data_IF_142694791242
#
_entry.id   IF_142694791242
#
_cell.length_a   1.000
_cell.length_b   1.000
_cell.length_c   1.000
_cell.angle_alpha   90.00
_cell.angle_beta   90.00
_cell.angle_gamma   90.00
#
_symmetry.space_group_name_H-M   'P 1'
#
loop_
_entity.id
_entity.type
_entity.pdbx_description
1 polymer ?
#
# COMPACT_ATOMS: atom_id res chain seq x y z
N UNK A 1 50.20 1.19 -8.54
CA UNK A 1 48.80 1.27 -8.63
C UNK A 1 47.97 0.72 -8.19
N UNK A 2 46.85 0.92 -7.60
CA UNK A 2 46.15 0.72 -6.49
C UNK A 2 44.37 0.32 -7.43
N UNK A 3 44.38 -0.50 -7.83
CA UNK A 3 42.67 -0.69 -8.50
C UNK A 3 41.85 -0.15 -7.60
N UNK A 4 41.44 0.75 -7.63
CA UNK A 4 40.12 1.45 -6.60
C UNK A 4 39.32 -0.06 -7.28
N UNK A 5 38.33 -0.71 -6.39
CA UNK A 5 37.65 -1.75 -6.56
C UNK A 5 36.00 -0.90 -6.65
N UNK A 6 35.94 -0.75 -7.32
CA UNK A 6 34.47 -0.37 -7.80
C UNK A 6 33.43 -0.69 -7.55
N UNK A 7 32.71 0.07 -6.11
CA UNK A 7 31.48 -0.33 -5.99
C UNK A 7 30.18 -0.60 -6.72
N UNK A 8 29.40 -1.62 -7.04
CA UNK A 8 28.10 -1.78 -7.48
C UNK A 8 26.88 -2.32 -7.59
N UNK A 9 26.07 -1.87 -7.91
CA UNK A 9 24.75 -2.85 -7.47
C UNK A 9 23.50 -2.52 -8.46
N UNK A 10 22.69 -3.67 -9.16
CA UNK A 10 21.93 -3.85 -9.88
C UNK A 10 20.37 -3.34 -9.08
N UNK A 11 19.55 -2.01 -9.67
CA UNK A 11 18.39 -2.21 -8.91
C UNK A 11 17.02 -2.49 -10.23
N UNK A 12 16.18 -3.37 -10.05
CA UNK A 12 15.49 -3.90 -10.95
C UNK A 12 13.59 -2.51 -10.40
N UNK A 13 13.47 -2.53 -12.07
CA UNK A 13 12.31 -1.31 -11.67
C UNK A 13 11.21 -2.37 -12.95
N UNK A 14 9.78 -2.01 -12.51
CA UNK A 14 8.80 -2.20 -13.68
C UNK A 14 7.94 -1.01 -13.56
N UNK A 15 6.94 -0.63 -14.78
CA UNK A 15 6.77 0.17 -15.58
C UNK A 15 7.22 1.41 -15.26
N UNK A 16 8.73 1.54 -15.08
CA UNK A 16 9.35 2.74 -15.21
C UNK A 16 9.76 3.33 -16.57
N UNK A 17 9.47 4.68 -16.95
CA UNK A 17 9.76 5.14 -18.07
C UNK A 17 11.58 5.46 -18.34
N UNK A 18 12.04 4.62 -19.75
CA UNK A 18 13.12 4.49 -19.28
C UNK A 18 13.92 6.08 -19.53
N UNK A 19 13.66 7.11 -20.23
CA UNK A 19 13.43 8.35 -20.29
C UNK A 19 13.35 9.12 -18.62
N UNK A 20 12.69 8.93 -17.59
CA UNK A 20 12.69 9.30 -16.34
C UNK A 20 13.68 9.03 -16.04
N UNK A 21 14.38 7.52 -16.48
CA UNK A 21 15.44 7.09 -15.42
C UNK A 21 16.66 7.25 -16.05
N UNK A 22 16.82 8.01 -17.26
CA UNK A 22 18.14 8.96 -17.37
C UNK A 22 18.47 10.25 -16.88
N UNK A 23 16.98 10.72 -16.80
CA UNK A 23 16.76 12.23 -16.26
C UNK A 23 17.21 12.06 -14.82
N UNK A 24 17.02 10.81 -13.91
CA UNK A 24 17.45 11.28 -12.83
C UNK A 24 18.66 10.84 -12.36
N UNK A 25 19.55 9.82 -13.63
CA UNK A 25 21.17 9.48 -13.54
C UNK A 25 21.66 10.60 -13.96
N UNK A 26 21.06 11.35 -14.73
CA UNK A 26 22.12 12.51 -15.69
C UNK A 26 22.36 13.60 -13.92
N UNK A 27 20.88 14.08 -13.25
CA UNK A 27 20.70 14.83 -12.07
C UNK A 27 22.08 14.14 -11.03
N UNK A 28 22.62 12.97 -11.62
CA UNK A 28 23.53 12.60 -9.82
C UNK A 28 24.24 14.16 -9.97
N UNK A 29 24.61 14.42 -8.28
CA UNK A 29 25.86 15.24 -8.47
C UNK A 29 27.18 15.00 -8.44
N UNK A 30 27.98 15.36 -8.85
CA UNK A 30 29.02 14.81 -9.71
C UNK A 30 29.99 14.61 -8.41
N UNK A 31 29.98 15.36 -7.33
CA UNK A 31 30.67 14.92 -5.98
C UNK A 31 30.42 13.28 -5.19
N UNK A 32 29.32 12.71 -6.02
CA UNK A 32 28.49 11.24 -5.70
C UNK A 32 29.76 10.19 -6.92
N UNK A 33 30.35 10.88 -7.99
CA UNK A 33 31.33 9.70 -8.65
C UNK A 33 30.29 8.79 -9.45
N UNK A 34 29.87 8.77 -9.06
CA UNK A 34 28.52 7.59 -9.59
C UNK A 34 27.74 8.05 -11.08
N UNK A 35 28.04 6.15 -11.53
CA UNK A 35 27.34 6.21 -12.71
C UNK A 35 26.81 5.49 -12.76
N UNK A 36 25.52 5.55 -14.08
CA UNK A 36 24.01 4.29 -14.33
C UNK A 36 24.46 3.92 -15.55
N UNK A 37 24.18 2.73 -16.26
CA UNK A 37 23.74 2.17 -17.33
C UNK A 37 22.41 1.40 -17.01
N UNK A 38 21.50 1.42 -18.10
CA UNK A 38 19.72 1.14 -18.40
C UNK A 38 19.53 0.72 -19.38
N UNK A 39 19.24 -0.78 -19.06
CA UNK A 39 18.18 -1.36 -20.46
C UNK A 39 17.28 -2.07 -19.80
N UNK A 40 15.86 -1.76 -20.51
CA UNK A 40 14.76 -2.09 -20.41
C UNK A 40 14.36 -2.98 -21.42
N UNK A 41 13.44 -3.88 -21.32
CA UNK A 41 12.71 -5.17 -22.03
C UNK A 41 11.68 -5.48 -21.46
N UNK A 42 10.71 -4.83 -22.02
CA UNK A 42 9.26 -4.38 -22.49
C UNK A 42 9.23 -3.58 -20.94
N UNK A 43 8.55 -4.02 -20.13
CA UNK A 43 7.70 -3.16 -18.93
C UNK A 43 9.47 -3.28 -18.15
N UNK A 44 9.96 -4.18 -18.28
CA UNK A 44 11.43 -4.65 -16.67
C UNK A 44 12.12 -3.39 -17.37
N UNK A 45 12.74 -2.88 -16.56
CA UNK A 45 14.20 -1.80 -16.78
C UNK A 45 14.92 -1.82 -15.40
N UNK A 46 16.31 -2.77 -15.93
CA UNK A 46 17.26 -2.93 -15.12
C UNK A 46 18.68 -1.72 -15.12
N UNK A 47 18.84 -1.34 -13.83
CA UNK A 47 19.64 0.30 -13.64
C UNK A 47 20.76 -0.14 -12.92
N UNK A 48 22.14 -0.58 -13.95
CA UNK A 48 23.21 -0.78 -12.74
C UNK A 48 23.56 0.40 -12.51
N UNK A 49 24.08 0.64 -11.45
CA UNK A 49 25.16 1.59 -10.53
C UNK A 49 26.03 1.11 -10.48
N UNK A 50 27.06 2.15 -10.54
CA UNK A 50 28.28 2.02 -10.41
C UNK A 50 29.27 3.22 -9.53
N UNK A 51 30.31 2.98 -8.82
CA UNK A 51 30.87 4.30 -8.17
C UNK A 51 31.87 4.09 -7.69
N UNK A 52 32.71 5.22 -7.65
CA UNK A 52 34.09 5.22 -6.72
C UNK A 52 34.43 4.65 -5.58
N UNK A 53 33.48 5.30 -4.65
CA UNK A 53 33.02 5.15 -3.66
C UNK A 53 31.95 4.15 -2.84
N UNK A 54 31.85 3.75 -1.79
CA UNK A 54 30.68 3.00 -1.00
C UNK A 54 29.50 4.32 -0.59
N UNK A 55 29.89 5.10 -0.72
CA UNK A 55 29.16 6.17 0.05
C UNK A 55 28.28 6.65 -1.26
N UNK A 56 29.12 7.18 -2.24
CA UNK A 56 28.40 7.59 -3.61
C UNK A 56 27.19 6.44 -4.32
N UNK A 57 27.80 5.46 -4.03
CA UNK A 57 26.87 3.81 -4.46
C UNK A 57 25.82 3.90 -3.79
N UNK A 58 25.78 4.58 -2.43
CA UNK A 58 24.48 4.69 -1.27
C UNK A 58 23.57 5.42 -1.89
N UNK A 59 24.12 6.87 -1.76
CA UNK A 59 23.73 8.23 -2.37
C UNK A 59 22.56 7.97 -3.28
N UNK A 60 23.84 7.46 -4.81
CA UNK A 60 22.84 7.29 -5.85
C UNK A 60 21.49 5.95 -6.06
N UNK A 61 22.19 5.10 -5.34
CA UNK A 61 21.04 4.45 -5.06
C UNK A 61 19.47 4.56 -4.46
N UNK A 62 19.78 5.52 -3.39
CA UNK A 62 18.91 6.02 -2.50
C UNK A 62 18.32 7.04 -3.31
N UNK A 63 18.61 8.25 -4.28
CA UNK A 63 18.43 8.94 -5.09
C UNK A 63 17.27 8.34 -6.15
N UNK A 64 17.71 7.16 -7.03
CA UNK A 64 17.05 6.12 -7.74
C UNK A 64 15.47 5.80 -7.16
N UNK A 65 16.00 5.02 -5.64
CA UNK A 65 15.07 4.73 -4.94
C UNK A 65 13.33 5.17 -4.50
N UNK A 66 14.14 6.89 -3.85
CA UNK A 66 13.03 7.87 -3.99
C UNK A 66 12.59 8.64 -5.22
N UNK A 67 12.93 8.69 -6.60
CA UNK A 67 12.62 8.75 -7.50
C UNK A 67 11.24 7.69 -7.84
N UNK A 68 11.60 6.60 -7.66
CA UNK A 68 10.80 5.62 -8.49
C UNK A 68 10.38 4.50 -7.72
N UNK A 69 10.26 4.80 -6.04
CA UNK A 69 9.70 4.07 -5.02
C UNK A 69 8.60 3.41 -5.57
N UNK A 70 7.74 3.72 -6.36
CA UNK A 70 6.20 2.21 -6.95
C UNK A 70 6.70 1.34 -7.72
N UNK A 71 7.95 2.16 -8.21
CA UNK A 71 8.23 0.88 -10.03
C UNK A 71 9.24 -0.04 -9.58
N UNK A 72 10.40 0.49 -8.05
CA UNK A 72 10.79 -0.45 -7.69
C UNK A 72 10.59 -1.63 -7.14
N UNK A 73 11.17 -2.85 -7.57
CA UNK A 73 10.62 -3.98 -6.90
C UNK A 73 11.61 -4.91 -6.52
N UNK A 74 13.03 -4.60 -6.71
CA UNK A 74 14.20 -5.40 -5.94
C UNK A 74 15.53 -4.78 -6.56
N UNK A 75 16.55 -5.94 -6.13
CA UNK A 75 18.05 -5.23 -6.65
C UNK A 75 18.43 -6.64 -6.41
N UNK A 76 19.81 -6.27 -7.16
CA UNK A 76 20.58 -7.65 -7.53
C UNK A 76 19.80 -8.86 -8.27
N UNK A 77 19.57 -9.79 -7.96
CA UNK A 77 18.38 -10.99 -8.52
C UNK A 77 17.42 -11.04 -8.01
N UNK A 78 16.71 -10.13 -7.53
CA UNK A 78 14.89 -10.60 -6.85
C UNK A 78 14.14 -10.12 -8.10
N UNK A 79 13.59 -11.27 -8.40
CA UNK A 79 12.53 -11.56 -9.51
C UNK A 79 11.32 -10.85 -8.67
N UNK A 80 10.31 -10.26 -9.75
CA UNK A 80 9.56 -9.34 -9.69
C UNK A 80 8.06 -10.71 -8.86
N UNK A 81 7.97 -11.95 -9.06
CA UNK A 81 7.08 -12.74 -8.45
C UNK A 81 7.38 -12.95 -6.94
N UNK A 82 8.97 -13.25 -6.57
CA UNK A 82 9.58 -13.13 -5.45
C UNK A 82 9.09 -11.85 -5.01
N UNK A 83 9.26 -10.97 -5.49
CA UNK A 83 8.52 -9.16 -4.55
C UNK A 83 7.15 -9.49 -4.06
N UNK A 84 6.25 -10.10 -5.10
CA UNK A 84 5.04 -10.18 -4.92
C UNK A 84 4.47 -11.08 -3.83
N UNK A 85 5.63 -12.07 -3.78
CA UNK A 85 5.74 -13.21 -2.46
C UNK A 85 5.34 -12.14 -0.73
N UNK A 86 7.12 -11.91 -1.52
CA UNK A 86 7.60 -11.11 0.01
C UNK A 86 5.99 -9.62 0.17
N UNK A 87 5.70 -8.85 -0.61
CA UNK A 87 5.12 -7.72 -0.68
C UNK A 87 3.57 -8.69 0.03
N UNK A 88 3.43 -9.53 -0.27
CA UNK A 88 2.28 -10.40 0.18
C UNK A 88 2.27 -10.39 1.66
N UNK A 89 3.14 -11.23 1.76
CA UNK A 89 3.72 -11.75 3.27
C UNK A 89 3.40 -10.90 4.33
N UNK A 90 4.65 -9.45 3.86
CA UNK A 90 5.14 -8.45 4.89
C UNK A 90 3.63 -7.64 5.27
N UNK A 91 2.53 -7.70 4.40
CA UNK A 91 1.39 -6.92 4.68
C UNK A 91 0.30 -7.98 4.80
N UNK A 92 0.20 -9.10 5.38
CA UNK A 92 -0.48 -10.18 5.89
C UNK A 92 -1.78 -10.22 4.59
N UNK A 93 -1.69 -10.18 3.50
CA UNK A 93 -2.50 -10.21 2.58
C UNK A 93 -2.62 -11.46 1.69
N UNK A 94 -3.98 -12.02 1.59
CA UNK A 94 -4.22 -13.54 1.35
C UNK A 94 -4.67 -12.79 -0.56
N UNK A 95 -4.19 -13.51 -1.83
CA UNK A 95 -4.32 -13.47 -2.92
C UNK A 95 -5.06 -14.63 -3.38
N UNK A 96 -6.30 -14.15 -4.27
CA UNK A 96 -6.81 -15.39 -4.91
C UNK A 96 -6.82 -15.23 -6.46
N UNK A 97 -7.24 -16.88 -6.87
CA UNK A 97 -7.63 -15.93 -8.32
C UNK A 97 -9.56 -16.39 -8.75
N UNK A 98 -9.67 -15.29 -9.29
CA UNK A 98 -11.42 -15.66 -9.70
C UNK A 98 -11.40 -16.71 -10.72
N UNK A 99 -10.59 -17.36 -11.72
CA UNK A 99 -10.58 -17.43 -12.97
C UNK A 99 -9.49 -18.18 -13.26
N UNK A 100 -9.21 -19.18 -14.59
CA UNK A 100 -8.57 -20.44 -14.66
C UNK A 100 -7.62 -19.11 -15.72
N UNK A 101 -7.74 -18.17 -16.01
CA UNK A 101 -6.93 -17.49 -16.95
C UNK A 101 -5.54 -16.65 -15.89
N UNK A 102 -6.35 -15.69 -15.20
CA UNK A 102 -5.60 -15.33 -13.93
C UNK A 102 -4.75 -16.57 -13.28
N UNK A 103 -4.89 -17.29 -13.22
CA UNK A 103 -4.45 -18.67 -12.71
C UNK A 103 -3.51 -19.19 -13.11
N UNK A 104 -3.53 -19.73 -14.91
CA UNK A 104 -2.79 -19.71 -15.58
C UNK A 104 -1.69 -18.60 -15.50
N UNK A 105 -1.88 -17.47 -15.28
CA UNK A 105 -1.05 -16.39 -15.45
C UNK A 105 0.15 -16.21 -14.40
N UNK A 106 -0.52 -17.03 -12.79
CA UNK A 106 0.14 -17.17 -11.65
C UNK A 106 0.84 -18.08 -11.05
N UNK A 107 0.32 -19.11 -11.05
CA UNK A 107 0.88 -20.37 -10.35
C UNK A 107 1.81 -20.49 -10.55
N UNK A 108 1.95 -21.03 -11.71
CA UNK A 108 3.59 -21.85 -12.74
C UNK A 108 4.69 -20.49 -12.12
N UNK A 109 4.49 -19.38 -11.89
CA UNK A 109 5.68 -18.49 -11.10
C UNK A 109 5.29 -18.51 -9.98
N UNK A 110 4.54 -18.93 -8.99
CA UNK A 110 4.48 -18.44 -7.68
C UNK A 110 4.59 -19.80 -6.83
N UNK A 111 4.52 -21.28 -7.52
CA UNK A 111 4.31 -22.29 -6.89
C UNK A 111 5.97 -23.00 -6.55
N UNK A 112 6.52 -22.48 -7.21
CA UNK A 112 8.11 -23.09 -6.51
C UNK A 112 8.69 -21.89 -5.79
N UNK A 113 8.20 -20.59 -5.22
CA UNK A 113 8.67 -19.46 -4.41
C UNK A 113 8.43 -20.17 -3.02
N UNK A 114 9.49 -19.68 -2.37
CA UNK A 114 9.15 -19.97 -0.62
C UNK A 114 8.33 -18.75 0.01
N UNK A 115 7.29 -19.66 0.70
CA UNK A 115 6.35 -18.43 0.80
C UNK A 115 4.83 -18.02 0.40
N UNK A 116 5.05 -18.64 -0.87
CA UNK A 116 3.81 -18.43 -2.16
C UNK A 116 2.64 -19.24 -1.26
N UNK A 117 2.74 -20.11 -0.77
CA UNK A 117 1.74 -21.12 -0.16
C UNK A 117 0.97 -20.65 1.10
N UNK A 118 1.63 -19.56 1.87
CA UNK A 118 0.94 -18.89 2.86
C UNK A 118 0.30 -17.62 2.07
N UNK A 119 0.25 -17.54 0.95
CA UNK A 119 0.21 -15.62 0.75
C UNK A 119 -0.95 -15.98 -0.77
N UNK A 120 -0.98 -17.37 -1.14
CA UNK A 120 -1.66 -17.52 -2.37
C UNK A 120 -2.29 -19.08 -2.46
N UNK A 121 -3.33 -19.26 -2.89
CA UNK A 121 -4.27 -20.26 -2.82
C UNK A 121 -3.61 -21.15 -3.91
N UNK A 122 -3.64 -21.24 -5.02
CA UNK A 122 -3.34 -22.02 -6.26
C UNK A 122 -5.04 -22.65 -6.83
N UNK A 123 -6.08 -21.49 -6.45
CA UNK A 123 -7.55 -21.85 -7.08
C UNK A 123 -7.70 -22.87 -5.63
N UNK A 124 -7.06 -23.83 -4.91
CA UNK A 124 -7.62 -24.46 -4.37
C UNK A 124 -8.54 -24.32 -2.92
N UNK A 125 -9.15 -22.86 -2.91
CA UNK A 125 -10.27 -22.49 -2.21
C UNK A 125 -11.44 -21.48 -2.96
N UNK A 126 -10.68 -21.16 -4.08
CA UNK A 126 -11.48 -20.03 -4.79
C UNK A 126 -11.93 -21.03 -5.90
N UNK A 127 -11.07 -20.15 -7.21
CA UNK A 127 -12.16 -20.59 -8.70
C UNK A 127 -11.87 -22.38 -8.68
N UNK A 128 -11.07 -23.09 -8.38
CA UNK A 128 -11.21 -24.22 -8.70
C UNK A 128 -12.04 -25.21 -8.00
N UNK A 129 -12.35 -24.60 -6.46
CA UNK A 129 -12.88 -25.49 -5.77
C UNK A 129 -14.21 -26.05 -6.15
N UNK A 130 -14.84 -27.43 -6.35
CA UNK A 130 -16.32 -27.75 -6.73
C UNK A 130 -17.08 -27.19 -6.00
N UNK A 131 -16.97 -26.52 -4.72
CA UNK A 131 -18.02 -26.11 -3.89
C UNK A 131 -18.07 -24.13 -4.03
N UNK A 132 -16.85 -23.61 -4.32
CA UNK A 132 -16.66 -22.11 -4.07
C UNK A 132 -16.92 -22.04 -5.21
N UNK A 133 -16.41 -22.51 -6.31
CA UNK A 133 -15.94 -21.97 -7.22
C UNK A 133 -17.56 -22.15 -7.88
N UNK A 134 -18.86 -22.77 -8.25
CA UNK A 134 -20.19 -22.60 -8.46
C UNK A 134 -20.72 -21.65 -7.56
N UNK A 135 -20.43 -21.35 -6.36
CA UNK A 135 -20.76 -20.22 -5.44
C UNK A 135 -20.01 -18.73 -5.98
N UNK A 136 -19.23 -17.91 -6.25
CA UNK A 136 -18.70 -17.80 -7.22
C UNK A 136 -19.21 -17.03 -8.07
N UNK A 137 -19.26 -18.17 -9.14
CA UNK A 137 -20.28 -17.28 -10.27
C UNK A 137 -21.91 -17.14 -10.19
N UNK A 138 -22.52 -18.22 -9.04
CA UNK A 138 -23.67 -17.38 -8.81
C UNK A 138 -23.97 -16.30 -8.14
N UNK A 139 -23.46 -15.69 -7.51
CA UNK A 139 -22.93 -14.36 -7.11
C UNK A 139 -22.29 -12.98 -8.10
N UNK A 140 -21.26 -13.46 -8.88
CA UNK A 140 -21.47 -13.07 -10.11
C UNK A 140 -22.23 -12.62 -10.83
N UNK A 141 -22.55 -14.00 -11.44
CA UNK A 141 -23.78 -13.76 -12.61
C UNK A 141 -25.37 -12.80 -11.53
N UNK A 142 -25.34 -13.07 -10.64
CA UNK A 142 -26.66 -12.11 -9.43
C UNK A 142 -26.09 -10.66 -10.06
N UNK A 143 -25.23 -10.10 -10.20
CA UNK A 143 -24.88 -8.76 -10.23
C UNK A 143 -24.60 -7.99 -11.70
N UNK A 144 -25.24 -8.98 -12.84
CA UNK A 144 -24.71 -8.43 -13.95
C UNK A 144 -26.38 -8.59 -14.91
N UNK A 145 -26.13 -8.34 -15.88
CA UNK A 145 -27.75 -8.40 -16.60
C UNK A 145 -27.87 -9.70 -17.30
N UNK A 146 -28.73 -10.05 -17.03
CA UNK A 146 -29.34 -11.58 -17.74
C UNK A 146 -28.58 -12.03 -18.79
N UNK A 147 -28.83 -11.29 -19.78
CA UNK A 147 -27.74 -11.27 -21.08
C UNK A 147 -26.44 -10.73 -21.28
N UNK A 148 -25.28 -10.10 -20.35
CA UNK A 148 -24.19 -10.06 -19.97
C UNK A 148 -23.03 -10.71 -21.08
N UNK A 149 -22.92 -10.77 -21.63
CA UNK A 149 -21.52 -11.63 -22.92
C UNK A 149 -20.53 -10.65 -22.68
N UNK A 150 -20.23 -9.16 -22.14
CA UNK A 150 -18.82 -8.29 -22.00
C UNK A 150 -17.83 -9.43 -20.99
N UNK A 151 -16.78 -10.03 -21.68
CA UNK A 151 -16.07 -10.89 -20.54
C UNK A 151 -15.26 -9.48 -19.81
N UNK A 152 -15.08 -8.37 -20.18
CA UNK A 152 -14.28 -7.85 -19.01
C UNK A 152 -15.80 -7.39 -17.71
N UNK A 153 -16.79 -7.06 -17.64
CA UNK A 153 -18.03 -7.09 -17.24
C UNK A 153 -17.81 -8.34 -16.19
N UNK A 154 -18.27 -9.66 -16.75
CA UNK A 154 -18.01 -10.86 -16.57
C UNK A 154 -16.92 -11.20 -15.15
N UNK A 155 -15.69 -10.75 -15.67
CA UNK A 155 -14.37 -11.38 -15.18
C UNK A 155 -14.33 -9.97 -13.39
N UNK A 156 -14.57 -8.76 -14.07
CA UNK A 156 -15.04 -8.06 -12.76
C UNK A 156 -16.10 -8.13 -11.65
N UNK A 157 -17.01 -9.17 -12.39
CA UNK A 157 -18.21 -9.27 -11.41
C UNK A 157 -17.58 -10.29 -10.29
N UNK A 158 -16.87 -11.28 -11.23
CA UNK A 158 -16.00 -12.79 -10.88
C UNK A 158 -15.23 -12.06 -9.84
N UNK A 159 -14.06 -11.20 -9.84
CA UNK A 159 -13.06 -10.87 -9.26
C UNK A 159 -13.67 -10.80 -7.92
N UNK A 160 -15.01 -9.89 -7.87
CA UNK A 160 -15.52 -8.90 -6.78
C UNK A 160 -16.38 -10.23 -5.79
N UNK A 161 -16.75 -11.12 -6.62
CA UNK A 161 -17.72 -12.12 -6.04
C UNK A 161 -16.33 -13.42 -5.35
N UNK A 162 -15.53 -13.66 -5.63
CA UNK A 162 -14.51 -14.64 -5.27
C UNK A 162 -13.77 -14.26 -3.84
N UNK A 163 -13.25 -12.68 -4.11
CA UNK A 163 -12.97 -11.68 -2.79
C UNK A 163 -13.65 -12.30 -1.65
N UNK A 164 -15.48 -11.56 -1.89
CA UNK A 164 -16.02 -11.97 -0.61
C UNK A 164 -16.50 -13.37 -0.12
N UNK A 165 -16.15 -14.26 -1.35
CA UNK A 165 -16.96 -15.86 -0.91
C UNK A 165 -15.74 -15.87 -0.41
N UNK A 166 -14.43 -16.13 -0.64
CA UNK A 166 -13.41 -16.74 0.26
C UNK A 166 -12.64 -15.83 1.16
N UNK A 167 -13.33 -14.05 1.28
CA UNK A 167 -12.64 -13.41 2.50
C UNK A 167 -11.43 -13.43 2.19
N UNK A 168 -10.92 -13.07 0.73
CA UNK A 168 -9.43 -12.77 0.57
C UNK A 168 -8.80 -11.15 0.68
N UNK A 169 -7.87 -10.56 0.95
CA UNK A 169 -7.90 -9.85 0.50
C UNK A 169 -7.27 -9.04 -0.68
N UNK A 170 -7.52 -9.81 -1.35
CA UNK A 170 -6.82 -9.54 -3.28
C UNK A 170 -7.59 -10.69 -3.89
N UNK A 171 -8.53 -10.27 -4.87
CA UNK A 171 -8.57 -11.46 -6.16
C UNK A 171 -8.40 -10.71 -7.45
N UNK A 172 -7.70 -11.69 -7.66
CA UNK A 172 -7.06 -11.57 -9.65
C UNK A 172 -8.10 -12.19 -10.40
N UNK A 173 -8.56 -11.74 -11.92
CA UNK A 173 -8.73 -11.74 -13.28
C UNK A 173 -8.50 -11.70 -14.66
N UNK A 174 -8.72 -12.22 -15.43
CA UNK A 174 -8.34 -11.73 -16.78
C UNK A 174 -9.52 -12.31 -17.55
N UNK A 175 -9.64 -11.29 -18.39
CA UNK A 175 -10.60 -10.96 -19.41
C UNK A 175 -9.43 -11.15 -20.67
N UNK A 176 -9.60 -12.73 -21.37
CA UNK A 176 -8.89 -12.58 -22.42
C UNK A 176 -9.80 -12.04 -24.05
N UNK A 177 -9.30 -11.52 -24.80
CA UNK A 177 -10.30 -10.51 -26.29
C UNK A 177 -8.83 -11.05 -26.95
N UNK A 178 -9.68 -11.27 -28.22
CA UNK A 178 -8.72 -11.83 -29.69
C UNK A 178 -7.64 -10.92 -29.56
N UNK A 179 -7.22 -9.51 -29.27
CA UNK A 179 -6.29 -8.51 -29.74
C UNK A 179 -5.64 -8.27 -28.35
N UNK A 180 -6.18 -8.92 -26.69
CA UNK A 180 -5.58 -7.80 -25.61
C UNK A 180 -6.14 -8.71 -24.28
N UNK A 181 -5.73 -8.70 -23.56
CA UNK A 181 -6.09 -9.35 -22.03
C UNK A 181 -6.44 -8.25 -21.32
N UNK A 182 -7.71 -8.16 -20.28
CA UNK A 182 -7.58 -7.06 -19.30
C UNK A 182 -7.55 -7.51 -18.11
N UNK A 183 -6.79 -7.07 -17.63
CA UNK A 183 -6.47 -7.65 -16.55
C UNK A 183 -7.06 -6.93 -14.94
N UNK A 184 -7.97 -7.55 -14.17
CA UNK A 184 -8.34 -7.11 -12.90
C UNK A 184 -8.08 -7.72 -11.75
N UNK A 185 -7.86 -6.98 -10.62
CA UNK A 185 -7.64 -6.86 -9.02
C UNK A 185 -8.66 -6.13 -8.68
N UNK A 186 -9.06 -7.35 -7.89
CA UNK A 186 -10.44 -6.52 -6.96
C UNK A 186 -9.60 -6.56 -5.57
N UNK A 187 -9.76 -5.59 -4.72
CA UNK A 187 -9.35 -5.16 -3.38
C UNK A 187 -10.61 -5.12 -2.40
N UNK A 188 -10.34 -4.43 -1.32
CA UNK A 188 -11.38 -3.58 -0.70
C UNK A 188 -12.07 -2.50 -0.84
N UNK A 189 -11.10 -1.58 -1.64
CA UNK A 189 -11.62 -0.48 -1.99
C UNK A 189 -12.32 -0.24 -3.38
N UNK A 190 -11.87 -1.08 -3.96
CA UNK A 190 -12.24 -1.19 -5.72
C UNK A 190 -11.74 -2.16 -6.30
N UNK A 191 -11.65 -2.20 -8.21
CA UNK A 191 -10.97 -2.72 -8.75
C UNK A 191 -10.00 -2.16 -9.32
N UNK A 192 -8.60 -2.41 -9.93
CA UNK A 192 -7.90 -2.42 -10.74
C UNK A 192 -8.20 -2.75 -12.05
N UNK A 193 -7.74 -1.92 -12.79
CA UNK A 193 -8.10 -2.38 -14.38
C UNK A 193 -7.04 -2.13 -15.69
N UNK A 194 -6.53 -3.14 -15.87
CA UNK A 194 -5.20 -2.31 -16.87
C UNK A 194 -5.35 -3.27 -17.90
N UNK A 195 -5.64 -3.01 -19.17
CA UNK A 195 -5.39 -3.41 -20.74
C UNK A 195 -3.81 -3.85 -20.76
N UNK A 196 -3.83 -4.92 -21.31
CA UNK A 196 -2.34 -5.51 -21.67
C UNK A 196 -2.52 -5.77 -23.20
N UNK A 197 -1.81 -5.14 -24.21
CA UNK A 197 -1.89 -5.62 -25.64
C UNK A 197 -1.41 -6.91 -25.82
N UNK A 198 -1.18 -7.85 -26.65
CA UNK A 198 -0.65 -8.75 -27.27
C UNK A 198 0.59 -9.49 -27.11
N UNK A 199 1.39 -8.22 -28.00
CA UNK A 199 3.06 -8.32 -27.26
C UNK A 199 4.03 -7.73 -26.35
N UNK A 200 2.94 -7.85 -25.31
CA UNK A 200 3.31 -8.02 -23.74
C UNK A 200 2.89 -8.69 -23.03
N UNK A 201 3.46 -9.25 -21.64
CA UNK A 201 3.61 -9.83 -20.76
C UNK A 201 2.67 -9.90 -19.63
N UNK A 202 1.27 -10.15 -19.97
CA UNK A 202 0.42 -10.01 -18.83
C UNK A 202 0.51 -10.59 -17.26
N UNK A 203 1.22 -11.10 -17.64
CA UNK A 203 1.72 -11.82 -16.14
C UNK A 203 2.51 -10.54 -15.45
N UNK A 204 3.13 -10.53 -15.94
CA UNK A 204 4.29 -9.69 -15.72
C UNK A 204 3.35 -8.23 -15.09
N UNK A 205 2.69 -7.53 -15.34
CA UNK A 205 1.59 -6.79 -15.28
C UNK A 205 1.00 -6.81 -14.39
N UNK A 206 0.16 -8.12 -14.41
CA UNK A 206 -0.67 -8.50 -12.87
C UNK A 206 -0.07 -8.69 -11.54
N UNK A 207 1.34 -9.11 -11.80
CA UNK A 207 2.57 -9.35 -10.33
C UNK A 207 2.60 -8.33 -9.73
N UNK A 208 2.75 -6.93 -10.97
CA UNK A 208 3.46 -5.73 -10.75
C UNK A 208 1.95 -5.02 -9.78
N UNK A 209 1.12 -5.16 -10.13
CA UNK A 209 -0.32 -4.06 -9.92
C UNK A 209 -0.54 -5.35 -8.51
N UNK A 210 -0.52 -6.16 -8.17
CA UNK A 210 -0.72 -7.26 -6.72
C UNK A 210 0.01 -6.68 -5.91
N UNK A 211 1.35 -6.62 -6.22
CA UNK A 211 3.11 -5.81 -5.45
C UNK A 211 2.52 -4.92 -4.93
N UNK A 212 1.97 -3.90 -5.83
CA UNK A 212 1.82 -2.67 -5.77
C UNK A 212 0.67 -2.00 -4.63
N UNK A 213 -0.36 -2.98 -5.11
CA UNK A 213 -1.72 -3.32 -4.11
C UNK A 213 -1.62 -3.89 -2.61
N UNK A 214 -0.81 -5.00 -2.42
CA UNK A 214 -0.05 -5.44 -1.61
C UNK A 214 0.76 -4.46 -0.70
N UNK A 215 1.53 -3.37 -1.31
CA UNK A 215 1.88 -2.29 -0.93
C UNK A 215 1.67 -0.78 -0.12
N UNK A 216 0.51 -0.81 -0.75
CA UNK A 216 -0.27 0.44 -1.01
C UNK A 216 0.69 1.36 -1.89
N UNK A 217 1.05 1.18 -2.70
CA UNK A 217 1.76 2.08 -3.95
C UNK A 217 1.13 2.69 -4.94
N UNK A 218 1.02 3.57 -5.51
CA UNK A 218 1.06 3.86 -6.70
C UNK A 218 0.96 2.78 -7.70
N UNK A 219 -0.33 3.22 -8.68
CA UNK A 219 0.02 2.36 -9.77
C UNK A 219 1.12 2.35 -10.93
N UNK A 220 1.13 1.76 -11.76
CA UNK A 220 1.83 2.20 -12.99
C UNK A 220 1.14 2.70 -14.09
N UNK A 221 1.38 3.99 -14.74
CA UNK A 221 1.02 4.56 -15.55
C UNK A 221 0.00 3.32 -16.85
N UNK A 222 -1.16 3.97 -17.37
CA UNK A 222 -2.22 3.03 -17.45
C UNK A 222 -2.87 2.38 -16.60
N UNK A 223 -3.04 1.80 -16.15
CA UNK A 223 -3.74 1.13 -14.91
C UNK A 223 -4.97 1.77 -14.63
N UNK A 224 -6.40 1.97 -14.53
CA UNK A 224 -7.31 2.62 -14.20
C UNK A 224 -7.68 1.76 -12.96
N UNK A 225 -8.10 3.09 -11.63
CA UNK A 225 -9.24 2.39 -10.65
C UNK A 225 -10.69 2.73 -10.93
N UNK A 226 -11.33 1.26 -10.41
CA UNK A 226 -12.80 1.46 -10.31
C UNK A 226 -12.93 1.46 -8.78
N UNK A 227 -13.52 2.62 -8.22
CA UNK A 227 -13.90 2.29 -6.39
C UNK A 227 -15.06 1.48 -6.34
N UNK A 228 -15.30 0.66 -5.40
CA UNK A 228 -15.68 -0.20 -4.68
C UNK A 228 -17.53 1.06 -4.70
N UNK A 229 -18.32 0.98 -5.31
CA UNK A 229 -19.42 1.87 -5.17
C UNK A 229 -19.60 1.43 -4.36
N UNK A 230 -19.61 2.70 -3.31
CA UNK A 230 -20.85 2.45 -1.68
C UNK A 230 -21.89 2.73 -2.66
N UNK A 231 -22.76 1.00 -2.48
CA UNK A 231 -24.26 1.24 -2.80
C UNK A 231 -24.95 2.60 -2.93
N UNK A 232 -25.21 2.66 -4.49
CA UNK A 232 -25.87 4.16 -4.75
C UNK A 232 -27.22 3.72 -3.82
N UNK A 233 -27.31 4.94 -2.86
CA UNK A 233 -28.64 4.70 -2.57
C UNK A 233 -29.50 5.24 -3.19
N UNK A 234 -30.43 4.70 -3.98
CA UNK A 234 -31.33 5.38 -5.30
C UNK A 234 -31.47 6.99 -4.84
N UNK A 235 -31.23 7.81 -5.55
CA UNK A 235 -31.89 8.97 -6.24
C UNK A 235 -32.26 9.84 -4.77
N UNK A 236 -31.05 10.56 -4.04
CA UNK A 236 -31.26 11.67 -3.53
C UNK A 236 -30.43 12.49 -3.56
N UNK A 237 -31.07 13.68 -4.45
CA UNK A 237 -30.16 15.12 -4.65
C UNK A 237 -28.92 15.12 -3.88
N UNK A 238 -27.98 16.62 -4.47
CA UNK A 238 -26.57 16.16 -3.63
C UNK A 238 -26.83 17.04 -2.51
N UNK A 239 -26.80 15.61 -1.48
CA UNK A 239 -26.43 16.06 -0.26
C UNK A 239 -25.45 17.34 0.35
N UNK A 240 -25.31 17.94 0.89
CA UNK A 240 -24.32 18.48 1.02
C UNK A 240 -23.48 17.83 1.74
N UNK A 241 -21.38 18.19 1.40
CA UNK A 241 -20.84 17.40 2.13
C UNK A 241 -20.52 17.21 3.78
N UNK A 242 -20.13 16.17 4.03
CA UNK A 242 -20.71 15.40 5.68
C UNK A 242 -19.50 16.75 6.47
N UNK A 243 -20.94 17.41 6.94
CA UNK A 243 -19.80 18.74 8.18
C UNK A 243 -19.24 18.07 8.84
N UNK A 244 -18.30 17.32 9.36
CA UNK A 244 -17.41 17.07 10.78
C UNK A 244 -18.48 17.69 12.10
N UNK A 245 -19.06 16.73 12.51
CA UNK A 245 -20.39 17.20 13.87
C UNK A 245 -19.36 18.20 14.96
N UNK A 246 -19.73 19.12 14.86
CA UNK A 246 -18.98 19.95 16.12
C UNK A 246 -19.34 19.37 17.58
N UNK A 247 -20.29 18.92 17.76
CA UNK A 247 -20.73 17.58 18.76
C UNK A 247 -19.83 16.87 19.08
N UNK A 248 -18.93 16.03 18.10
CA UNK A 248 -17.69 15.17 18.06
C UNK A 248 -16.67 15.73 19.01
N UNK A 249 -16.71 17.03 18.64
CA UNK A 249 -14.93 17.74 19.03
C UNK A 249 -15.61 18.30 20.44
N UNK A 250 -16.56 18.85 20.92
CA UNK A 250 -17.35 19.31 22.22
C UNK A 250 -17.74 18.00 23.18
N UNK A 251 -17.82 16.58 22.79
CA UNK A 251 -17.59 15.86 23.49
C UNK A 251 -16.47 15.22 23.75
N UNK A 252 -15.14 15.15 22.98
CA UNK A 252 -13.85 15.30 23.39
C UNK A 252 -13.25 16.23 24.21
N UNK A 253 -13.46 17.06 23.69
CA UNK A 253 -13.16 18.16 24.68
C UNK A 253 -13.54 18.39 25.98
N UNK A 254 -14.75 17.90 26.37
CA UNK A 254 -15.40 17.50 27.69
C UNK A 254 -14.72 16.47 28.33
N UNK A 255 -14.56 15.25 27.39
CA UNK A 255 -14.38 14.32 28.29
C UNK A 255 -12.81 14.54 28.20
N UNK A 256 -11.98 15.22 27.58
CA UNK A 256 -10.11 15.43 28.18
C UNK A 256 -10.39 16.46 29.42
N UNK A 257 -11.59 17.67 29.67
CA UNK A 257 -11.29 18.40 31.14
C UNK A 257 -12.10 17.11 31.84
N UNK A 258 -13.00 16.35 32.17
CA UNK A 258 -12.74 15.32 32.68
C UNK A 258 -12.03 14.50 33.28
N UNK A 259 -11.04 14.31 32.28
CA UNK A 259 -10.21 13.35 32.67
C UNK A 259 -8.98 14.48 33.42
N UNK A 260 -9.05 15.63 33.14
CA UNK A 260 -7.63 16.64 33.56
C UNK A 260 -8.33 16.78 35.22
N UNK A 261 -9.78 17.32 35.19
CA UNK A 261 -10.21 17.50 36.56
C UNK A 261 -10.39 16.65 37.76
N UNK A 262 -10.20 15.06 37.42
CA UNK A 262 -10.54 13.76 37.61
C UNK A 262 -8.92 13.86 38.34
N UNK A 263 -7.72 13.88 37.06
CA UNK A 263 -6.25 14.05 37.70
C UNK A 263 -5.62 14.96 38.20
N UNK A 264 -6.51 16.14 38.70
CA UNK A 264 -5.96 16.96 39.72
C UNK A 264 -6.47 16.92 41.21
N UNK A 265 -7.64 16.18 40.69
CA UNK A 265 -8.84 16.35 41.81
C UNK A 265 -7.73 14.78 43.04
N UNK A 266 -7.19 13.64 42.10
CA UNK A 266 -6.35 13.13 42.64
C UNK A 266 -5.14 13.23 43.03
N UNK A 267 -4.09 14.39 42.24
CA UNK A 267 -3.14 15.11 42.63
C UNK A 267 -3.30 15.83 44.13
N UNK A 268 -4.50 16.38 44.43
CA UNK A 268 -5.16 17.16 45.35
C UNK A 268 -5.06 16.22 46.69
N UNK A 269 -5.75 15.12 46.70
CA UNK A 269 -6.14 13.77 47.47
C UNK A 269 -4.97 14.06 47.78
N UNK A 270 -3.80 13.38 47.29
CA UNK A 270 -2.52 12.73 47.24
C UNK A 270 -1.49 13.83 48.06
N UNK A 271 -1.77 14.99 47.71
CA UNK A 271 -1.01 16.25 48.56
C UNK A 271 -1.70 16.55 50.39
N UNK A 272 -2.88 16.64 50.32
CA UNK A 272 -3.55 16.59 51.34
C UNK A 272 -3.75 15.42 52.37
N UNK A 273 -3.00 14.45 51.73
CA UNK A 273 -2.63 13.27 52.83
C UNK A 273 -4.01 12.77 52.51
N UNK A 274 -5.13 13.19 52.06
CA UNK A 274 -6.44 12.79 52.34
C UNK A 274 -7.58 13.65 52.85
N UNK A 275 -7.43 15.18 53.85
CA UNK A 275 -8.06 15.80 53.88
C UNK A 275 -8.55 16.73 52.95
N UNK A 276 -9.28 17.17 51.69
CA UNK A 276 -9.70 17.92 51.01
C UNK A 276 -10.28 19.23 52.00
N UNK A 277 -10.36 19.81 52.45
CA UNK A 277 -10.62 21.28 53.41
C UNK A 277 -9.41 21.79 54.06
N UNK A 278 -8.52 21.23 53.60
CA UNK A 278 -7.05 22.06 54.01
C UNK A 278 -6.44 22.53 52.81
N UNK A 279 -7.04 21.84 51.62
CA UNK A 279 -6.52 22.44 50.10
C UNK A 279 -6.22 24.21 50.44
N UNK A 280 -7.31 25.17 50.38
CA UNK A 280 -7.02 26.28 50.62
C UNK A 280 -6.19 27.04 51.37
N UNK A 281 -6.11 26.58 52.16
CA UNK A 281 -5.30 26.90 53.54
C UNK A 281 -3.55 26.83 52.95
N UNK A 282 -3.36 25.19 52.31
CA UNK A 282 -2.09 25.06 51.81
C UNK A 282 -1.61 25.66 50.76
N UNK A 283 -2.50 26.40 49.81
CA UNK A 283 -2.24 26.67 48.16
C UNK A 283 -2.37 28.39 49.12
N UNK A 284 -2.66 28.81 50.50
CA UNK A 284 -2.53 30.06 50.20
C UNK A 284 -0.97 30.36 50.98
N UNK A 285 -0.30 29.59 51.50
CA UNK A 285 0.97 29.28 52.37
C UNK A 285 1.50 29.64 51.43
N UNK A 286 1.71 28.35 49.85
CA UNK A 286 2.60 27.86 49.25
C UNK A 286 2.95 29.53 48.73
N UNK A 287 1.61 30.29 48.26
CA UNK A 287 1.22 31.62 47.48
C UNK A 287 2.18 32.57 48.42
N UNK A 288 1.76 32.69 49.75
CA UNK A 288 2.53 33.58 50.40
C UNK A 288 3.80 33.54 50.35
N UNK A 289 4.81 32.35 50.51
CA UNK A 289 6.05 31.95 50.39
C UNK A 289 6.71 32.39 49.31
N UNK A 290 6.01 32.86 47.61
CA UNK A 290 6.67 33.34 46.81
C UNK A 290 6.61 35.12 46.63
N UNK A 291 5.93 35.93 48.17
CA UNK A 291 6.15 37.23 47.64
C UNK A 291 7.52 37.43 48.36
N UNK A 292 8.27 38.48 47.36
CA UNK A 292 9.63 38.60 48.30
C UNK A 292 8.83 40.07 49.19
N UNK A 293 9.49 39.95 49.94
CA UNK A 293 9.40 41.09 51.14
C UNK A 293 10.20 42.47 50.48
N UNK A 294 9.36 43.71 50.61
CA UNK A 294 9.97 44.62 49.98
C UNK A 294 11.41 44.92 50.59
N UNK A 295 12.50 44.79 50.04
CA UNK A 295 13.83 45.19 50.87
C UNK A 295 15.26 43.74 51.05
N UNK A 296 15.01 43.07 50.15
CA UNK A 296 16.14 42.22 50.07
C UNK A 296 17.49 42.69 49.08
N UNK A 297 18.28 43.31 49.12
CA UNK A 297 19.26 43.36 47.98
C UNK A 297 20.34 42.38 47.87
N UNK A 298 20.01 42.18 46.37
CA UNK A 298 20.76 41.35 45.62
C UNK A 298 22.52 41.75 45.81
N UNK A 299 23.04 40.81 46.49
CA UNK A 299 24.95 40.63 46.31
C UNK A 299 25.18 39.06 45.55
#
# INVERSE_FOLDING_TARGET
>A
MTQQQETGCVLRLFGAQSTAVGKTVENFPPQWRAAARWKSRGAETLVALQAQSPSGLKKAAQALRQAFSADLYGAGETTLPAAVVEALERHDKLLICADAAAGALLEARLENLPGAEKVFDFGAVSYANPKTGPLIEKRARARLPKDCTDPLRQALARAQAARRVVGADLSAACAERESDCVLVLSCRKGCFLRTVPAGENPALWLLDIIRRTAANKPQAEGTGFLPARRAAKKDVLPSPQPRRHPLRRVCMTLLVLALLAALAAVGAWKYTNGNFYALPEQLRALLTEHVPRPGATLV
#
